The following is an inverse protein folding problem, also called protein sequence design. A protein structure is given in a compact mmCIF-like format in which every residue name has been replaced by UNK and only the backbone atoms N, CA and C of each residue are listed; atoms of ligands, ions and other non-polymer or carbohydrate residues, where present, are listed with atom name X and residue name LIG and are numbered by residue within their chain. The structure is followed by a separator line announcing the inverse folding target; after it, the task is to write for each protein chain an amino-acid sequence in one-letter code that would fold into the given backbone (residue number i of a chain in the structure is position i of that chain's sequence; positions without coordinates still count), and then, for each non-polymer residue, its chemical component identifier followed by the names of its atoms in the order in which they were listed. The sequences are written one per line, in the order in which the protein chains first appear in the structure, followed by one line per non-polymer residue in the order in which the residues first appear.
data_IF_556234300924
#
_entry.id   IF_556234300924
#
_cell.length_a   1.000
_cell.length_b   1.000
_cell.length_c   1.000
_cell.angle_alpha   90.00
_cell.angle_beta   90.00
_cell.angle_gamma   90.00
#
_symmetry.space_group_name_H-M   'P 1'
#
loop_
_entity.id
_entity.type
_entity.pdbx_description
1 polymer ?
#
# COMPACT_ATOMS: atom_id res chain seq x y z
N UNK A 1 -24.21 -10.68 -1.29
CA UNK A 1 -24.07 -9.05 -1.19
C UNK A 1 -23.82 -8.72 -2.64
N UNK A 2 -23.90 -7.68 -2.97
CA UNK A 2 -23.91 -6.61 -3.70
C UNK A 2 -22.01 -6.55 -3.90
N UNK A 3 -21.08 -7.68 -4.68
CA UNK A 3 -19.52 -7.38 -5.14
C UNK A 3 -20.04 -5.91 -5.03
N UNK A 4 -18.96 -5.27 -4.16
CA UNK A 4 -18.54 -3.59 -4.48
C UNK A 4 -17.33 -3.68 -5.61
N UNK A 5 -17.45 -2.51 -6.33
CA UNK A 5 -15.91 -2.86 -7.12
C UNK A 5 -14.99 -2.07 -6.53
N UNK A 6 -13.69 -2.61 -6.72
CA UNK A 6 -12.57 -2.26 -5.88
C UNK A 6 -12.29 -0.52 -5.38
N UNK A 7 -12.75 0.09 -6.73
CA UNK A 7 -13.08 1.64 -6.82
C UNK A 7 -13.57 2.39 -5.67
N UNK A 8 -15.06 1.47 -4.88
CA UNK A 8 -15.67 2.14 -4.28
C UNK A 8 -15.04 2.15 -2.72
N UNK A 9 -13.70 1.36 -2.52
CA UNK A 9 -13.23 0.86 -1.15
C UNK A 9 -11.86 2.02 -0.93
N UNK A 10 -11.70 2.12 -2.06
CA UNK A 10 -10.17 3.35 -2.37
C UNK A 10 -10.41 4.53 -1.03
N UNK A 11 -11.87 5.14 -1.01
CA UNK A 11 -12.23 6.73 -0.09
C UNK A 11 -11.73 6.17 1.46
N UNK A 12 -12.82 4.83 1.70
CA UNK A 12 -13.19 4.31 2.73
C UNK A 12 -11.37 3.82 3.42
N UNK A 13 -10.60 2.70 2.49
CA UNK A 13 -9.54 2.75 3.58
C UNK A 13 -8.22 3.64 3.16
N UNK A 14 -8.50 4.64 2.57
CA UNK A 14 -7.62 6.20 2.80
C UNK A 14 -7.97 6.71 3.93
N UNK A 15 -9.22 7.11 4.33
CA UNK A 15 -9.91 8.12 5.65
C UNK A 15 -9.18 6.75 6.79
N UNK A 16 -8.99 5.50 6.74
CA UNK A 16 -9.05 5.10 8.24
C UNK A 16 -7.32 4.81 7.77
N UNK A 17 -6.63 4.77 6.96
CA UNK A 17 -5.56 5.24 6.63
C UNK A 17 -4.47 6.49 7.49
N UNK A 18 -5.42 7.47 7.13
CA UNK A 18 -5.31 9.06 7.48
C UNK A 18 -5.49 9.24 8.82
N UNK A 19 -6.63 8.40 9.66
CA UNK A 19 -6.86 8.46 11.16
C UNK A 19 -5.37 7.71 11.47
N UNK A 20 -4.95 6.91 11.23
CA UNK A 20 -3.52 5.85 11.78
C UNK A 20 -2.50 7.06 11.32
N UNK A 21 -2.20 7.43 10.18
CA UNK A 21 -1.04 8.13 9.93
C UNK A 21 -1.30 9.40 10.97
N UNK A 22 -2.55 9.87 11.16
CA UNK A 22 -2.41 11.09 12.22
C UNK A 22 -2.12 10.70 13.60
N UNK A 23 -2.44 9.58 13.96
CA UNK A 23 -1.73 9.19 15.48
C UNK A 23 -0.53 9.14 15.30
N UNK A 24 0.44 9.31 14.63
CA UNK A 24 1.97 8.40 14.53
C UNK A 24 2.73 9.99 14.25
N UNK A 25 1.92 10.75 12.96
CA UNK A 25 2.68 11.59 12.06
C UNK A 25 2.50 12.94 12.28
N UNK A 26 3.22 13.55 12.63
CA UNK A 26 2.99 15.28 12.30
C UNK A 26 2.53 15.72 11.23
N UNK A 27 3.00 15.24 10.12
CA UNK A 27 3.08 15.63 7.99
C UNK A 27 3.11 14.40 7.41
N UNK A 28 1.87 14.01 7.16
CA UNK A 28 1.82 12.91 5.91
C UNK A 28 0.68 13.32 4.96
N UNK A 29 0.98 12.71 3.45
CA UNK A 29 -0.25 13.11 3.06
C UNK A 29 -0.51 11.55 2.45
N UNK A 30 -1.68 11.24 2.20
CA UNK A 30 -2.31 10.05 0.67
C UNK A 30 -3.28 10.61 -0.14
N UNK A 31 -2.85 10.11 -1.69
CA UNK A 31 -4.11 10.50 -2.49
C UNK A 31 -4.51 9.15 -3.49
N UNK A 32 -5.39 8.97 -3.49
CA UNK A 32 -5.96 7.80 -4.63
C UNK A 32 -5.40 7.99 -5.64
N UNK A 33 -4.24 7.65 -6.33
CA UNK A 33 -3.72 7.70 -7.86
C UNK A 33 -4.11 6.70 -9.20
N UNK A 34 -4.87 5.98 -8.28
CA UNK A 34 -5.65 5.15 -10.14
C UNK A 34 -5.99 5.47 -10.66
N UNK A 35 -6.76 6.79 -10.39
CA UNK A 35 -8.14 7.46 -11.38
C UNK A 35 -7.09 8.45 -11.95
N UNK A 36 -6.70 9.66 -10.72
CA UNK A 36 -6.41 10.97 -10.94
C UNK A 36 -4.55 10.88 -11.76
N UNK A 37 -4.65 10.58 -11.11
CA UNK A 37 -2.38 10.21 -11.40
C UNK A 37 -1.74 10.83 -10.21
N UNK A 38 -0.53 11.10 -10.50
CA UNK A 38 0.19 11.79 -9.20
C UNK A 38 -0.37 12.97 -9.38
N UNK A 39 -0.40 13.84 -8.20
CA UNK A 39 -0.29 15.26 -8.20
C UNK A 39 1.18 15.95 -8.04
N UNK A 40 1.25 16.93 -8.39
CA UNK A 40 2.19 18.04 -7.86
C UNK A 40 2.80 17.86 -6.55
N UNK A 41 1.89 17.75 -5.63
CA UNK A 41 2.40 17.53 -4.05
C UNK A 41 3.41 16.29 -4.04
N UNK A 42 2.79 14.97 -4.39
CA UNK A 42 3.39 13.57 -4.49
C UNK A 42 4.81 13.69 -5.46
N UNK A 43 4.64 14.61 -6.39
CA UNK A 43 5.79 14.74 -7.94
C UNK A 43 6.85 15.49 -6.79
N UNK A 44 6.92 16.59 -6.39
CA UNK A 44 7.56 16.96 -5.86
C UNK A 44 8.54 16.29 -4.50
N UNK A 45 7.89 15.36 -4.04
CA UNK A 45 8.73 14.49 -2.86
C UNK A 45 9.84 13.61 -3.30
N UNK A 46 9.19 13.41 -5.18
CA UNK A 46 10.12 12.30 -5.18
C UNK A 46 11.60 12.69 -5.51
N UNK A 47 13.11 12.18 -5.02
CA UNK A 47 14.18 12.15 -4.77
C UNK A 47 14.05 13.10 -6.81
N UNK A 48 15.46 13.68 -7.00
CA UNK A 48 16.26 13.76 -8.06
C UNK A 48 16.80 13.12 -8.79
N UNK A 49 16.29 12.75 -10.36
CA UNK A 49 16.64 11.75 -10.64
C UNK A 49 15.69 10.22 -10.71
N UNK A 50 14.59 10.23 -9.63
CA UNK A 50 13.99 9.33 -9.55
C UNK A 50 12.09 10.11 -10.57
N UNK A 51 12.38 10.39 -11.13
CA UNK A 51 11.24 11.14 -11.84
C UNK A 51 10.77 10.19 -13.15
N UNK A 52 11.43 9.84 -13.56
CA UNK A 52 11.54 8.64 -14.82
C UNK A 52 10.44 7.49 -14.24
N UNK A 53 10.07 7.14 -12.93
CA UNK A 53 9.28 6.51 -12.83
C UNK A 53 7.75 6.71 -12.90
N UNK A 54 7.19 7.70 -13.13
CA UNK A 54 5.46 8.53 -14.16
C UNK A 54 5.79 8.33 -15.17
N UNK A 55 6.97 8.23 -16.06
CA UNK A 55 6.59 7.50 -17.05
C UNK A 55 5.76 6.11 -17.53
N UNK A 56 6.94 5.37 -16.53
CA UNK A 56 6.15 3.92 -16.45
C UNK A 56 5.27 3.58 -15.83
N UNK A 57 4.62 4.35 -15.00
CA UNK A 57 3.36 4.21 -14.16
C UNK A 57 2.18 5.24 -14.71
N UNK A 58 1.80 5.50 -16.32
CA UNK A 58 0.87 5.94 -16.93
C UNK A 58 -0.21 5.53 -17.01
N UNK A 59 0.40 3.74 -17.53
CA UNK A 59 -0.65 3.24 -17.85
C UNK A 59 -1.22 2.23 -16.62
N UNK A 60 -0.32 2.07 -15.35
CA UNK A 60 -0.72 1.13 -14.53
C UNK A 60 -0.06 1.87 -13.51
N UNK A 61 -1.00 2.45 -12.31
CA UNK A 61 -0.33 3.64 -11.10
C UNK A 61 -1.07 2.32 -9.89
N UNK A 62 -0.44 2.22 -8.93
CA UNK A 62 -0.72 2.01 -7.38
C UNK A 62 -2.38 2.74 -7.05
N UNK A 63 -3.03 1.99 -6.75
CA UNK A 63 -4.35 2.15 -5.79
C UNK A 63 -4.61 3.79 -4.79
N UNK A 64 -3.56 3.78 -4.31
CA UNK A 64 -3.23 5.05 -2.95
C UNK A 64 -1.32 5.28 -3.24
N UNK A 65 -1.75 6.28 -2.59
CA UNK A 65 -0.23 6.65 -2.93
C UNK A 65 0.39 8.02 -2.17
N UNK A 66 1.34 8.21 -1.08
CA UNK A 66 1.58 9.47 -0.41
C UNK A 66 3.13 9.10 0.65
N UNK A 67 3.09 9.52 1.23
CA UNK A 67 4.07 9.86 2.09
C UNK A 67 4.09 10.34 3.77
N UNK A 68 4.69 9.98 4.49
CA UNK A 68 5.24 10.70 5.58
C UNK A 68 6.22 11.10 5.77
N UNK A 69 6.56 12.75 6.76
CA UNK A 69 7.65 12.96 6.91
C UNK A 69 8.28 12.55 8.16
N UNK A 70 10.00 12.74 8.42
CA UNK A 70 10.25 12.00 9.62
C UNK A 70 11.63 12.57 9.27
N UNK A 71 12.04 13.21 9.84
CA UNK A 71 13.56 13.87 10.41
C UNK A 71 13.81 14.68 8.97
N UNK A 72 12.85 15.37 8.42
CA UNK A 72 13.04 15.85 7.31
C UNK A 72 12.95 14.98 5.61
N UNK A 73 13.25 13.79 6.04
CA UNK A 73 12.95 12.95 4.86
C UNK A 73 11.42 12.44 4.68
N UNK A 74 11.06 12.18 3.53
CA UNK A 74 9.89 12.09 2.16
C UNK A 74 9.85 10.07 2.34
N UNK A 75 9.46 9.83 3.47
CA UNK A 75 8.88 8.01 3.34
C UNK A 75 7.97 7.35 2.78
N UNK A 76 7.62 7.34 1.52
CA UNK A 76 6.70 6.92 0.55
C UNK A 76 5.72 5.28 1.34
N UNK A 77 4.44 5.80 1.21
CA UNK A 77 3.36 4.80 0.93
C UNK A 77 2.92 4.47 -0.21
N UNK A 78 2.89 2.90 -0.57
CA UNK A 78 2.09 2.52 -1.26
C UNK A 78 0.93 1.54 -0.78
N UNK A 79 0.13 1.71 -1.50
CA UNK A 79 -0.91 0.71 -1.05
C UNK A 79 -2.02 0.37 -2.43
N UNK A 80 -2.11 -1.23 -2.39
CA UNK A 80 -2.63 -2.06 -3.24
C UNK A 80 -3.82 -2.44 -2.53
N UNK A 81 -5.56 -2.60 -3.27
CA UNK A 81 -6.76 -2.84 -2.91
C UNK A 81 -7.19 -3.71 -3.67
N UNK A 82 -7.47 -5.02 -2.69
CA UNK A 82 -8.41 -5.64 -3.36
C UNK A 82 -9.76 -6.22 -2.90
N UNK A 83 -10.68 -6.44 -3.76
CA UNK A 83 -11.87 -7.02 -3.33
C UNK A 83 -12.34 -8.16 -3.25
N UNK A 84 -11.22 -8.88 -3.15
CA UNK A 84 -11.37 -10.49 -3.72
C UNK A 84 -9.99 -11.44 -2.61
N UNK A 85 -9.54 -12.42 -2.43
CA UNK A 85 -8.48 -12.89 -2.07
C UNK A 85 -7.58 -12.07 -2.58
N UNK A 86 -6.39 -12.36 -1.70
CA UNK A 86 -5.00 -12.07 -1.85
C UNK A 86 -4.21 -12.85 -2.80
N UNK A 87 -4.13 -12.79 -4.21
CA UNK A 87 -3.27 -13.53 -5.03
C UNK A 87 -1.50 -13.35 -4.90
N UNK A 88 -1.11 -14.24 -5.66
CA UNK A 88 0.50 -14.05 -5.66
C UNK A 88 0.66 -12.49 -6.65
N UNK A 89 0.34 -12.26 -7.94
CA UNK A 89 -0.14 -11.28 -8.51
C UNK A 89 -0.07 -9.92 -8.41
N UNK A 90 -1.37 -9.99 -7.09
CA UNK A 90 -1.23 -8.70 -6.03
C UNK A 90 -0.23 -8.54 -5.57
N UNK A 91 0.53 -9.67 -4.79
CA UNK A 91 2.40 -8.97 -3.88
C UNK A 91 3.24 -8.58 -4.79
N UNK A 92 3.03 -9.18 -6.10
CA UNK A 92 4.03 -9.18 -7.30
C UNK A 92 3.82 -7.59 -7.79
N UNK A 93 2.43 -6.93 -8.23
CA UNK A 93 2.08 -5.89 -8.40
C UNK A 93 2.78 -5.01 -7.21
N UNK A 94 2.51 -5.00 -5.99
CA UNK A 94 2.96 -4.07 -4.72
C UNK A 94 4.44 -4.31 -4.24
N UNK A 95 5.00 -5.38 -4.95
CA UNK A 95 6.23 -5.27 -5.11
C UNK A 95 7.12 -4.17 -6.05
N UNK A 96 6.01 -4.49 -6.92
CA UNK A 96 6.50 -3.45 -8.05
C UNK A 96 6.43 -2.17 -7.85
N UNK A 97 5.53 -1.41 -7.53
CA UNK A 97 5.23 -0.34 -6.89
C UNK A 97 6.06 -0.10 -5.60
N UNK A 98 6.08 -0.80 -4.77
CA UNK A 98 7.13 -0.07 -3.88
C UNK A 98 8.58 -0.30 -4.18
N UNK A 99 8.97 -0.88 -4.66
CA UNK A 99 10.38 -1.07 -5.35
C UNK A 99 10.39 0.15 -6.29
N UNK A 100 9.74 1.02 -7.12
CA UNK A 100 9.52 1.89 -7.92
C UNK A 100 9.66 3.50 -7.08
N UNK A 101 8.94 3.70 -5.94
CA UNK A 101 8.79 4.99 -4.95
C UNK A 101 10.16 4.46 -4.11
N UNK A 102 10.70 3.49 -3.69
CA UNK A 102 11.44 3.47 -2.57
C UNK A 102 10.23 3.54 -1.70
N UNK A 103 9.46 2.87 -1.62
CA UNK A 103 8.05 2.92 -0.22
C UNK A 103 8.93 2.69 0.82
N UNK A 104 8.51 3.09 2.33
CA UNK A 104 9.22 2.47 3.65
C UNK A 104 7.60 1.40 3.97
N UNK A 105 6.86 1.61 3.35
CA UNK A 105 5.18 1.50 4.31
C UNK A 105 4.86 0.87 2.49
N UNK A 106 4.35 -0.67 2.19
CA UNK A 106 3.88 -0.94 1.37
C UNK A 106 2.79 -1.92 2.03
N UNK A 107 1.60 -1.55 1.83
CA UNK A 107 0.09 -2.39 1.87
C UNK A 107 -0.37 -3.33 1.03
N UNK A 108 -0.94 -4.27 1.22
CA UNK A 108 -1.88 -4.78 0.41
C UNK A 108 -2.99 -4.97 1.35
N UNK A 109 -4.26 -4.79 0.63
CA UNK A 109 -5.36 -4.53 1.83
C UNK A 109 -6.28 -5.50 1.10
N UNK A 110 -7.04 -6.14 1.52
CA UNK A 110 -8.35 -7.18 1.22
C UNK A 110 -9.37 -7.13 1.70
N UNK A 111 -10.57 -7.00 1.15
CA UNK A 111 -11.77 -7.20 2.16
C UNK A 111 -12.01 -8.76 2.44
N UNK A 112 -11.13 -9.48 2.16
CA UNK A 112 -11.53 -10.98 2.33
C UNK A 112 -9.82 -11.49 3.36
N UNK A 113 -10.09 -12.57 4.40
CA UNK A 113 -9.33 -13.19 4.99
C UNK A 113 -7.84 -13.24 4.32
N UNK A 114 -6.52 -12.82 4.82
CA UNK A 114 -5.25 -13.24 4.14
C UNK A 114 -5.26 -14.75 4.17
N UNK A 115 -4.81 -15.29 3.12
CA UNK A 115 -5.05 -16.58 3.00
C UNK A 115 -3.88 -17.45 3.52
N UNK A 116 -4.23 -18.64 4.30
CA UNK A 116 -2.73 -19.23 4.88
C UNK A 116 -1.92 -20.05 4.01
N UNK A 117 -2.25 -19.88 3.18
CA UNK A 117 -1.04 -20.48 1.85
C UNK A 117 -0.77 -18.94 1.59
N UNK A 118 -0.82 -17.90 1.61
CA UNK A 118 0.04 -16.72 1.74
C UNK A 118 0.98 -16.55 2.74
N UNK A 119 0.30 -17.11 3.76
CA UNK A 119 0.96 -16.67 5.18
C UNK A 119 2.52 -17.54 5.24
N UNK A 120 2.17 -18.77 4.72
CA UNK A 120 2.71 -20.15 4.87
C UNK A 120 3.67 -19.84 3.93
N UNK A 121 3.47 -19.49 2.58
CA UNK A 121 4.69 -18.79 1.79
C UNK A 121 5.97 -18.48 2.21
N UNK A 122 5.47 -17.05 3.20
CA UNK A 122 6.57 -16.41 3.47
C UNK A 122 7.05 -16.76 4.69
N UNK A 123 6.66 -17.34 5.68
CA UNK A 123 7.32 -17.94 6.74
C UNK A 123 7.91 -19.16 6.86
N UNK A 124 7.58 -20.06 5.72
CA UNK A 124 7.81 -21.35 6.16
C UNK A 124 8.65 -21.75 4.49
N UNK A 125 7.75 -21.73 3.71
CA UNK A 125 8.92 -22.01 2.11
C UNK A 125 9.88 -21.26 1.60
N UNK A 126 9.64 -19.49 1.47
CA UNK A 126 10.23 -18.37 1.52
C UNK A 126 10.61 -17.78 2.56
N UNK A 127 11.24 -17.63 3.47
CA UNK A 127 10.76 -16.47 4.74
C UNK A 127 11.53 -15.56 3.58
N UNK A 128 11.32 -14.27 4.07
CA UNK A 128 11.42 -12.89 3.50
C UNK A 128 10.36 -12.70 2.44
N UNK A 129 9.65 -13.47 2.04
CA UNK A 129 8.97 -14.03 0.29
C UNK A 129 7.99 -12.42 0.45
N UNK A 130 7.81 -11.84 1.75
CA UNK A 130 7.04 -9.80 1.53
C UNK A 130 8.24 -8.90 1.95
N UNK A 131 9.18 -9.62 2.03
CA UNK A 131 10.21 -8.58 2.28
C UNK A 131 11.01 -8.11 0.79
N UNK A 132 11.48 -7.00 0.54
CA UNK A 132 11.58 -6.25 -0.67
C UNK A 132 12.97 -5.63 -0.41
N UNK A 133 13.81 -5.17 -1.76
CA UNK A 133 14.98 -4.56 -1.61
C UNK A 133 14.82 -3.26 -0.85
N UNK A 134 15.92 -2.37 -0.39
CA UNK A 134 15.80 -1.78 0.73
C UNK A 134 15.50 -1.82 1.76
N UNK A 135 14.73 -2.77 2.62
CA UNK A 135 14.70 -2.94 3.55
C UNK A 135 12.97 -3.33 4.03
N UNK A 136 12.40 -3.23 3.08
CA UNK A 136 10.95 -2.59 3.21
C UNK A 136 10.08 -4.21 3.16
N UNK A 137 9.19 -4.18 4.00
CA UNK A 137 8.26 -5.31 3.63
C UNK A 137 6.39 -4.84 3.55
N UNK A 138 6.39 -5.93 2.90
CA UNK A 138 4.93 -5.73 2.65
C UNK A 138 3.71 -6.30 3.65
N UNK A 139 2.84 -5.19 3.83
CA UNK A 139 1.92 -5.94 4.91
C UNK A 139 0.61 -5.68 4.28
N UNK A 140 0.11 -7.34 4.82
CA UNK A 140 -0.98 -7.90 3.94
C UNK A 140 -1.93 -6.90 5.72
N UNK A 141 -2.99 -6.98 5.16
CA UNK A 141 -4.23 -6.24 5.85
C UNK A 141 -5.82 -6.99 5.55
N UNK A 142 -6.41 -7.25 5.93
CA UNK A 142 -7.52 -7.84 6.31
C UNK A 142 -8.57 -6.71 6.46
N UNK A 143 -9.72 -6.23 5.87
CA UNK A 143 -10.44 -5.59 6.04
C UNK A 143 -11.90 -5.47 5.81
N UNK A 144 -13.04 -5.80 7.31
CA UNK A 144 -14.15 -6.04 7.46
C UNK A 144 -14.98 -5.00 6.68
N UNK A 145 -15.27 -5.11 5.70
CA UNK A 145 -16.20 -3.82 5.04
C UNK A 145 -17.28 -3.37 5.86
N UNK A 146 -18.00 -4.62 6.70
CA UNK A 146 -19.22 -4.21 7.23
C UNK A 146 -18.64 -3.51 7.58
N UNK A 147 -18.03 -3.82 8.92
CA UNK A 147 -17.74 -2.72 10.15
C UNK A 147 -16.22 -1.55 9.50
N UNK A 148 -16.23 -1.21 8.53
CA UNK A 148 -14.87 -0.69 7.62
C UNK A 148 -13.89 -0.89 8.61
N UNK A 149 -13.07 -1.87 8.97
CA UNK A 149 -11.87 -1.79 10.06
C UNK A 149 -11.18 -2.91 9.75
N UNK A 150 -9.93 -2.40 9.82
CA UNK A 150 -8.95 -3.23 9.55
C UNK A 150 -8.47 -4.37 10.74
N UNK A 151 -8.93 -5.53 10.31
CA UNK A 151 -9.63 -6.68 11.51
C UNK A 151 -8.13 -7.58 11.38
N UNK A 152 -7.34 -7.53 10.76
CA UNK A 152 -6.01 -8.27 10.80
C UNK A 152 -4.82 -7.65 10.33
N UNK A 153 -4.16 -7.35 10.80
CA UNK A 153 -2.66 -6.99 9.98
C UNK A 153 -1.88 -8.24 10.27
N UNK A 154 -0.97 -8.86 8.94
CA UNK A 154 0.13 -10.12 8.99
C UNK A 154 1.31 -9.77 9.84
N UNK A 155 1.63 -10.25 10.47
CA UNK A 155 2.79 -10.26 11.31
C UNK A 155 3.19 -8.65 12.52
N UNK A 156 3.25 -7.66 11.91
CA UNK A 156 2.88 -6.51 12.47
C UNK A 156 2.46 -5.39 12.01
N UNK A 157 1.64 -4.30 12.62
CA UNK A 157 1.17 -3.14 12.52
C UNK A 157 2.76 -2.33 11.91
N UNK A 158 2.57 -1.66 10.57
CA UNK A 158 3.63 -1.22 10.10
C UNK A 158 3.85 0.61 10.54
N UNK A 159 2.54 1.50 11.23
CA UNK A 159 2.52 2.43 12.00
C UNK A 159 2.72 1.93 13.21
#
# INVERSE_FOLDING_TARGET
MKVRKEKQLYEVIKERLEEILKAKFNDFYLEITADTGFSNKLKSEIPRGREIIFNFLKKARPDITGFVKENSFSYFIVVEIKNSSIELDDIYQTKKYAQLFGAKYALLISTNEIPEEIKRLDKTINPDFLSGAYGYRIVLVHLDINKKEFVEWYEKKPF
#
